data_IF_120541182394
#
_entry.id   IF_120541182394
#
_cell.length_a   1.000
_cell.length_b   1.000
_cell.length_c   1.000
_cell.angle_alpha   90.00
_cell.angle_beta   90.00
_cell.angle_gamma   90.00
#
_symmetry.space_group_name_H-M   'P 1'
#
loop_
_entity.id
_entity.type
_entity.pdbx_description
1 polymer ?
#
# COMPACT_ATOMS: atom_id res chain seq x y z
N UNK A 1 24.69 1.92 18.15
CA UNK A 1 23.51 2.79 17.64
C UNK A 1 23.61 3.82 16.12
N UNK A 2 23.57 3.18 15.13
CA UNK A 2 23.85 4.50 14.58
C UNK A 2 22.86 5.43 14.05
N UNK A 3 23.46 6.97 14.15
CA UNK A 3 22.78 7.61 13.78
C UNK A 3 22.58 8.55 12.77
N UNK A 4 21.52 8.41 12.10
CA UNK A 4 21.26 8.58 10.42
C UNK A 4 20.82 10.69 10.97
N UNK A 5 21.06 11.56 9.69
CA UNK A 5 21.43 12.70 9.49
C UNK A 5 20.02 13.04 9.15
N UNK A 6 18.89 12.98 9.42
CA UNK A 6 17.81 13.53 8.90
C UNK A 6 17.80 15.19 9.03
N UNK A 7 18.35 15.83 9.20
CA UNK A 7 18.33 17.62 9.21
C UNK A 7 19.68 17.60 7.80
N UNK A 8 19.76 16.86 7.07
CA UNK A 8 20.46 17.29 5.83
C UNK A 8 19.35 17.50 4.21
N UNK A 9 19.81 18.65 3.90
CA UNK A 9 18.89 18.98 2.95
C UNK A 9 19.40 18.25 1.84
N UNK A 10 18.75 18.14 1.05
CA UNK A 10 18.57 17.15 -0.36
C UNK A 10 17.97 17.69 -1.27
N UNK A 11 18.96 18.65 -2.63
CA UNK A 11 18.40 19.04 -3.53
C UNK A 11 17.69 18.31 -4.35
N UNK A 12 16.15 18.55 -4.40
CA UNK A 12 14.78 17.85 -4.72
C UNK A 12 14.86 18.71 -6.74
N UNK A 13 15.52 19.60 -6.43
CA UNK A 13 14.43 20.76 -7.67
C UNK A 13 15.71 20.06 -9.16
N UNK A 14 16.92 20.47 -8.39
CA UNK A 14 17.77 19.69 -10.09
C UNK A 14 17.48 18.49 -10.51
N UNK A 15 16.38 17.80 -9.76
CA UNK A 15 16.33 16.33 -10.21
C UNK A 15 14.89 16.10 -10.85
N UNK A 16 14.36 15.17 -11.36
CA UNK A 16 12.77 15.07 -12.37
C UNK A 16 11.97 14.82 -10.81
N UNK A 17 12.05 15.08 -9.83
CA UNK A 17 11.06 14.71 -8.86
C UNK A 17 10.06 16.02 -9.29
N UNK A 18 8.24 15.30 -9.06
CA UNK A 18 7.89 15.59 -8.78
C UNK A 18 7.13 16.26 -7.85
N UNK A 19 7.33 16.06 -6.59
CA UNK A 19 7.06 17.44 -5.72
C UNK A 19 7.43 18.72 -5.67
N UNK A 20 8.31 18.85 -6.03
CA UNK A 20 9.16 20.10 -6.39
C UNK A 20 9.14 20.86 -7.54
N UNK A 21 9.02 19.74 -8.49
CA UNK A 21 8.41 20.61 -9.62
C UNK A 21 7.27 21.77 -9.77
N UNK A 22 7.72 23.19 -10.11
CA UNK A 22 6.49 23.97 -9.54
C UNK A 22 5.64 23.81 -11.26
N UNK A 23 5.58 23.71 -12.24
CA UNK A 23 4.42 23.28 -13.36
C UNK A 23 4.29 21.84 -13.51
N UNK A 24 5.06 20.77 -12.81
CA UNK A 24 3.90 19.81 -12.50
C UNK A 24 2.83 20.05 -11.29
N UNK A 25 3.42 20.50 -9.88
CA UNK A 25 2.43 20.79 -9.02
C UNK A 25 1.46 21.33 -9.64
N UNK A 26 1.32 22.71 -9.94
CA UNK A 26 0.76 23.88 -11.32
C UNK A 26 -0.44 22.73 -11.68
N UNK A 27 0.08 22.29 -12.79
CA UNK A 27 -0.50 21.04 -13.52
C UNK A 27 -1.61 20.38 -12.58
N UNK A 28 -1.19 19.74 -11.88
CA UNK A 28 -2.14 18.84 -10.87
C UNK A 28 -2.72 19.18 -9.83
N UNK A 29 -2.46 20.80 -9.58
CA UNK A 29 -3.65 21.23 -8.55
C UNK A 29 -4.48 22.24 -9.85
N UNK A 30 -4.15 22.17 -10.44
CA UNK A 30 -4.90 23.39 -11.91
C UNK A 30 -4.95 24.68 -10.77
N UNK A 31 -3.35 25.32 -10.11
CA UNK A 31 -3.67 26.54 -10.29
C UNK A 31 -1.99 26.86 -10.58
N UNK A 32 -1.98 28.37 -10.23
CA UNK A 32 -0.46 29.44 -10.08
C UNK A 32 0.12 28.88 -8.83
N UNK A 33 0.77 28.52 -8.67
CA UNK A 33 1.89 28.12 -7.15
C UNK A 33 2.97 29.22 -6.73
N UNK A 34 3.10 29.64 -5.66
CA UNK A 34 3.95 30.51 -5.44
C UNK A 34 5.49 29.91 -5.43
N UNK A 35 6.22 30.77 -5.62
CA UNK A 35 8.08 30.11 -5.56
C UNK A 35 8.17 29.98 -4.53
N UNK A 36 7.61 30.32 -3.41
CA UNK A 36 8.10 30.36 -2.13
C UNK A 36 7.12 29.13 -1.52
N UNK A 37 6.44 28.33 -1.98
CA UNK A 37 5.39 27.07 -1.95
C UNK A 37 6.26 25.81 -0.91
N UNK A 38 6.12 25.65 0.23
CA UNK A 38 6.26 24.13 0.63
C UNK A 38 5.45 23.48 0.02
N UNK A 39 6.37 22.38 -0.62
CA UNK A 39 5.42 21.40 -1.29
C UNK A 39 4.96 20.31 -0.11
N UNK A 40 4.03 20.31 0.40
CA UNK A 40 3.32 19.47 0.91
C UNK A 40 1.79 18.25 0.75
N UNK A 41 1.51 18.38 -0.80
CA UNK A 41 0.39 17.59 -1.53
C UNK A 41 0.61 16.22 -1.82
N UNK A 42 1.86 15.65 -2.17
CA UNK A 42 2.38 14.71 -2.48
C UNK A 42 3.19 13.74 -1.52
N UNK A 43 2.57 12.54 -1.08
CA UNK A 43 3.30 11.49 0.20
C UNK A 43 4.50 11.16 -0.24
N UNK A 44 5.21 11.93 -0.37
CA UNK A 44 6.84 11.06 0.41
C UNK A 44 7.52 12.44 0.71
N UNK A 45 8.93 11.60 1.51
CA UNK A 45 8.88 12.72 2.40
C UNK A 45 10.53 13.92 1.75
N UNK A 46 10.96 14.31 2.22
CA UNK A 46 12.27 15.16 1.87
C UNK A 46 13.29 14.83 2.50
N UNK A 47 13.39 13.70 3.37
CA UNK A 47 14.89 13.08 3.86
C UNK A 47 15.46 12.54 2.74
N UNK A 48 16.30 11.74 3.02
CA UNK A 48 17.68 11.10 2.36
C UNK A 48 17.14 9.39 2.73
N UNK A 49 17.39 8.90 1.52
CA UNK A 49 16.51 7.05 1.79
C UNK A 49 17.41 6.68 2.76
N UNK A 50 17.32 5.25 3.17
CA UNK A 50 18.05 4.54 3.84
C UNK A 50 19.06 4.60 3.42
N UNK A 51 20.16 4.41 3.80
CA UNK A 51 21.40 4.29 3.46
C UNK A 51 21.66 2.73 2.90
N UNK A 52 21.20 1.69 3.72
CA UNK A 52 21.30 0.28 3.51
C UNK A 52 20.86 0.26 1.71
N UNK A 53 19.59 0.82 1.81
CA UNK A 53 19.10 0.76 0.57
C UNK A 53 19.78 1.47 -0.69
N UNK A 54 20.55 2.59 -0.34
CA UNK A 54 21.28 3.44 -1.21
C UNK A 54 22.65 2.16 -1.39
N UNK A 55 22.83 2.13 -0.60
CA UNK A 55 24.15 1.00 -0.93
C UNK A 55 23.65 -0.44 -2.01
N UNK A 56 22.72 -0.86 -1.73
CA UNK A 56 21.89 -2.20 -2.61
C UNK A 56 21.85 -1.90 -3.92
N UNK A 57 21.39 -0.31 -3.61
CA UNK A 57 21.24 -0.23 -5.49
C UNK A 57 22.57 0.38 -6.48
N UNK A 58 23.19 0.96 -5.33
CA UNK A 58 24.21 0.88 -5.22
C UNK A 58 25.34 -0.63 -6.40
N UNK A 59 25.39 -1.37 -5.18
CA UNK A 59 26.36 -2.74 -5.43
C UNK A 59 25.23 -3.28 -6.96
N UNK A 60 23.99 -3.09 -6.91
CA UNK A 60 23.30 -3.66 -8.20
C UNK A 60 23.73 -3.04 -9.82
N UNK A 61 24.07 -1.58 -9.50
CA UNK A 61 24.80 -0.49 -10.74
C UNK A 61 26.13 -1.03 -11.26
N UNK A 62 26.82 -1.27 -10.05
CA UNK A 62 28.24 -2.00 -10.39
C UNK A 62 28.13 -3.25 -10.92
N UNK A 63 27.10 -3.90 -10.93
CA UNK A 63 26.93 -5.22 -11.57
C UNK A 63 27.01 -4.79 -13.45
N UNK A 64 26.70 -4.16 -13.71
CA UNK A 64 26.59 -3.50 -15.39
C UNK A 64 25.49 -3.98 -16.12
N UNK A 65 24.40 -5.26 -15.03
CA UNK A 65 23.34 -5.59 -16.28
C UNK A 65 22.14 -5.42 -15.52
N UNK A 66 21.27 -5.03 -16.48
CA UNK A 66 19.63 -4.98 -15.74
C UNK A 66 18.95 -5.35 -17.16
N UNK A 67 19.22 -6.89 -17.19
CA UNK A 67 18.20 -7.75 -17.76
C UNK A 67 16.87 -7.97 -16.66
N UNK A 68 16.30 -9.27 -17.45
CA UNK A 68 14.91 -9.82 -16.69
C UNK A 68 15.33 -10.15 -15.30
N UNK A 69 14.46 -10.26 -14.03
CA UNK A 69 14.63 -10.36 -12.89
C UNK A 69 13.35 -11.13 -12.57
N UNK A 70 13.88 -11.80 -10.97
CA UNK A 70 12.85 -12.75 -10.85
C UNK A 70 13.04 -12.81 -9.09
N UNK A 71 11.84 -12.25 -8.23
CA UNK A 71 12.46 -12.33 -6.74
C UNK A 71 12.87 -13.97 -6.19
N UNK A 72 13.51 -13.63 -5.52
CA UNK A 72 14.48 -14.92 -5.15
C UNK A 72 14.37 -15.00 -3.55
N UNK A 73 15.35 -16.11 -3.18
CA UNK A 73 14.52 -16.91 -1.58
C UNK A 73 15.05 -15.08 -0.67
N UNK A 74 16.23 -14.50 -0.87
CA UNK A 74 16.41 -13.23 0.12
C UNK A 74 15.18 -12.44 0.20
N UNK A 75 14.72 -11.99 -1.06
CA UNK A 75 13.53 -10.91 -1.30
C UNK A 75 11.97 -11.77 -0.52
N UNK A 76 11.74 -12.52 -0.27
CA UNK A 76 10.83 -13.58 0.26
C UNK A 76 11.40 -13.63 2.01
N UNK A 77 11.99 -13.84 2.22
CA UNK A 77 12.82 -14.23 3.27
C UNK A 77 12.70 -12.32 4.04
N UNK A 78 12.86 -11.57 3.37
CA UNK A 78 13.24 -10.62 3.76
C UNK A 78 11.43 -9.44 3.98
N UNK A 79 10.71 -9.44 3.21
CA UNK A 79 9.42 -9.61 3.32
C UNK A 79 8.37 -10.63 4.44
N UNK A 80 9.28 -12.00 4.44
CA UNK A 80 8.40 -12.69 5.63
C UNK A 80 8.85 -12.84 6.59
N UNK A 81 9.93 -12.13 7.10
CA UNK A 81 10.64 -11.54 8.21
C UNK A 81 10.27 -10.37 8.65
N UNK A 82 10.02 -9.28 7.34
CA UNK A 82 9.66 -7.80 8.23
C UNK A 82 7.94 -8.08 8.90
N UNK A 83 7.04 -8.61 8.42
CA UNK A 83 6.02 -8.92 8.52
C UNK A 83 6.13 -9.40 10.07
N UNK A 84 6.83 -10.67 10.03
CA UNK A 84 7.00 -11.16 11.61
C UNK A 84 7.39 -10.56 12.68
N UNK A 85 8.63 -9.76 12.47
CA UNK A 85 9.23 -9.14 13.22
C UNK A 85 8.24 -7.47 13.56
N UNK A 86 7.95 -7.16 12.92
CA UNK A 86 7.44 -5.56 12.85
C UNK A 86 5.52 -5.88 13.46
N UNK A 87 5.05 -7.23 12.84
CA UNK A 87 3.03 -7.36 13.53
C UNK A 87 3.08 -8.74 13.81
N UNK A 88 3.89 -9.39 14.32
CA UNK A 88 3.80 -10.46 15.00
C UNK A 88 3.30 -11.83 13.97
N UNK A 89 2.93 -11.72 12.68
CA UNK A 89 2.48 -12.34 11.81
C UNK A 89 2.86 -13.39 10.91
N UNK A 90 2.66 -14.40 10.45
CA UNK A 90 3.79 -15.57 10.20
C UNK A 90 3.20 -15.93 8.71
N UNK A 91 4.04 -14.55 7.95
CA UNK A 91 3.75 -14.92 6.29
C UNK A 91 4.28 -16.01 5.44
N UNK A 92 3.96 -16.63 4.94
CA UNK A 92 4.69 -17.48 3.72
C UNK A 92 5.04 -17.01 2.52
N UNK A 93 6.19 -17.50 1.83
CA UNK A 93 6.82 -16.97 0.61
C UNK A 93 6.14 -16.97 -0.49
N UNK A 94 5.09 -18.06 -0.63
CA UNK A 94 4.22 -18.50 -1.21
C UNK A 94 3.11 -17.93 -1.34
N UNK A 95 2.88 -16.94 -0.68
CA UNK A 95 1.40 -15.92 -0.31
C UNK A 95 2.21 -14.64 -1.26
N UNK A 96 2.99 -14.53 -1.26
CA UNK A 96 3.23 -13.44 -1.67
C UNK A 96 3.34 -13.02 -3.17
N UNK A 97 2.55 -11.84 -3.61
CA UNK A 97 2.92 -11.76 -5.28
C UNK A 97 2.95 -10.39 -5.36
N UNK A 98 4.29 -10.34 -6.06
CA UNK A 98 5.02 -8.82 -6.41
C UNK A 98 4.60 -7.82 -7.14
N UNK A 99 4.21 -6.84 -7.28
CA UNK A 99 3.09 -6.02 -8.37
C UNK A 99 4.15 -4.57 -7.85
N UNK A 100 4.05 -3.68 -9.82
CA UNK A 100 4.84 -2.47 -9.51
C UNK A 100 4.08 -1.11 -8.43
N UNK A 101 3.30 -1.24 -8.20
CA UNK A 101 2.51 -0.28 -6.28
C UNK A 101 1.46 -1.08 -5.96
N UNK A 102 0.60 -0.66 -5.11
CA UNK A 102 -0.31 -0.82 -4.45
C UNK A 102 -1.62 -0.58 -4.84
N UNK A 103 -1.48 0.82 -5.93
CA UNK A 103 -2.77 0.97 -6.82
C UNK A 103 -2.73 -0.28 -7.89
N UNK A 104 -1.46 -0.47 -8.42
CA UNK A 104 -2.49 -1.80 -9.66
C UNK A 104 -2.65 -2.67 -8.89
N UNK A 105 -2.01 -3.22 -7.68
CA UNK A 105 -2.40 -4.55 -7.00
C UNK A 105 -4.19 -4.18 -6.85
N UNK A 106 -4.82 -2.92 -6.23
CA UNK A 106 -6.04 -3.03 -6.10
C UNK A 106 -6.85 -2.52 -7.80
N UNK A 107 -5.87 -2.09 -8.61
CA UNK A 107 -6.50 -2.16 -9.94
C UNK A 107 -6.93 -3.82 -10.73
N UNK A 108 -5.93 -4.55 -10.19
CA UNK A 108 -5.66 -6.15 -10.92
C UNK A 108 -6.77 -6.92 -9.72
N UNK A 109 -7.29 -6.59 -8.52
CA UNK A 109 -8.32 -7.43 -7.64
C UNK A 109 -9.46 -7.04 -8.29
N UNK A 110 -9.74 -5.59 -8.27
CA UNK A 110 -11.00 -5.14 -9.17
C UNK A 110 -11.00 -6.01 -10.13
N UNK A 111 -10.22 -6.28 -11.22
CA UNK A 111 -10.82 -6.71 -12.68
C UNK A 111 -10.87 -8.45 -12.45
N UNK A 112 -9.89 -8.59 -11.07
CA UNK A 112 -9.86 -10.36 -11.00
C UNK A 112 -11.26 -10.95 -10.44
N UNK A 113 -11.91 -9.42 -9.63
CA UNK A 113 -12.69 -10.23 -8.82
C UNK A 113 -14.51 -9.94 -8.60
N UNK A 114 -14.22 -8.80 -9.79
CA UNK A 114 -15.70 -8.32 -9.91
C UNK A 114 -15.96 -8.18 -11.57
N UNK A 115 -17.25 -7.80 -11.94
CA UNK A 115 -17.73 -7.64 -13.45
C UNK A 115 -17.79 -6.38 -13.75
N UNK A 116 -18.01 -5.83 -15.01
CA UNK A 116 -18.29 -4.38 -15.08
C UNK A 116 -19.92 -3.85 -15.13
N UNK A 117 -19.71 -2.98 -14.31
CA UNK A 117 -21.15 -2.75 -13.39
C UNK A 117 -21.29 -3.30 -12.27
N UNK A 118 -20.44 -4.09 -10.81
CA UNK A 118 -20.48 -3.89 -10.01
C UNK A 118 -20.05 -2.90 -9.04
N UNK A 119 -20.27 -3.03 -7.62
CA UNK A 119 -20.19 -1.83 -7.14
C UNK A 119 -18.67 -2.62 -6.08
N UNK A 120 -17.76 -1.90 -6.17
CA UNK A 120 -16.76 -1.44 -5.39
C UNK A 120 -16.99 -0.14 -3.95
N UNK A 121 -17.01 -1.19 -2.60
CA UNK A 121 -17.00 -0.06 -1.47
C UNK A 121 -15.76 0.44 -1.26
N UNK A 122 -15.94 1.71 -1.20
CA UNK A 122 -14.67 2.52 -0.41
C UNK A 122 -15.05 3.32 0.97
N UNK A 123 -13.89 4.19 1.70
CA UNK A 123 -14.81 4.72 2.93
C UNK A 123 -14.15 6.47 2.76
N UNK A 124 -14.97 7.24 2.06
CA UNK A 124 -14.35 8.59 1.36
C UNK A 124 -14.70 9.27 3.27
N UNK A 125 -13.42 10.60 3.31
CA UNK A 125 -12.47 10.92 2.43
C UNK A 125 -11.74 9.33 2.31
N UNK A 126 -11.18 9.47 1.69
CA UNK A 126 -9.72 8.54 0.95
C UNK A 126 -9.02 9.03 -0.21
N UNK A 127 -7.88 8.19 -0.24
CA UNK A 127 -7.14 7.78 -1.13
C UNK A 127 -7.79 8.40 -2.61
N UNK A 128 -7.77 9.44 -3.31
CA UNK A 128 -8.35 9.51 -4.83
C UNK A 128 -8.34 8.19 -5.90
N UNK A 129 -7.01 7.63 -5.81
CA UNK A 129 -6.96 7.21 -6.86
C UNK A 129 -7.85 5.75 -6.52
N UNK A 130 -8.42 5.32 -5.20
CA UNK A 130 -9.11 4.23 -4.78
C UNK A 130 -10.65 4.83 -6.19
N UNK A 131 -11.44 5.51 -6.20
CA UNK A 131 -12.40 6.02 -6.78
C UNK A 131 -11.99 6.09 -8.24
N UNK A 132 -10.87 6.85 -8.67
CA UNK A 132 -10.52 6.56 -10.00
C UNK A 132 -10.52 5.65 -10.95
N UNK A 133 -10.11 4.39 -9.81
CA UNK A 133 -9.71 3.00 -10.77
C UNK A 133 -10.83 2.28 -10.92
N UNK A 134 -11.66 2.36 -9.91
CA UNK A 134 -13.07 2.01 -9.64
C UNK A 134 -13.92 2.29 -11.17
N UNK A 135 -13.62 3.70 -11.19
CA UNK A 135 -14.74 4.25 -12.42
C UNK A 135 -13.94 3.82 -13.83
N UNK A 136 -12.58 4.12 -13.67
CA UNK A 136 -11.84 3.72 -15.34
C UNK A 136 -11.71 2.25 -15.63
N UNK A 137 -12.11 1.12 -14.58
CA UNK A 137 -12.82 -0.26 -14.93
C UNK A 137 -13.84 -0.33 -15.18
N UNK A 138 -14.85 0.76 -15.40
CA UNK A 138 -16.13 0.53 -15.61
C UNK A 138 -17.13 -0.09 -14.53
N UNK A 139 -16.82 -0.05 -13.12
CA UNK A 139 -17.32 -0.06 -11.69
C UNK A 139 -17.95 0.74 -11.50
N UNK A 140 -18.99 0.99 -10.36
CA UNK A 140 -19.91 1.69 -9.69
C UNK A 140 -18.43 2.23 -8.23
N UNK A 141 -18.52 3.06 -7.93
CA UNK A 141 -17.81 3.77 -6.28
C UNK A 141 -19.04 3.44 -5.66
N UNK A 142 -19.49 2.82 -4.92
CA UNK A 142 -19.86 2.35 -3.77
C UNK A 142 -19.60 3.38 -2.30
N UNK A 143 -19.87 4.29 -1.49
CA UNK A 143 -19.38 5.49 -0.68
C UNK A 143 -19.70 4.91 0.47
N UNK A 144 -19.37 4.33 1.46
CA UNK A 144 -19.65 4.05 2.82
C UNK A 144 -18.41 4.82 3.45
N UNK A 145 -19.36 6.38 3.55
CA UNK A 145 -18.42 7.43 3.91
C UNK A 145 -18.14 7.62 5.60
N UNK A 146 -17.41 8.14 5.66
CA UNK A 146 -16.42 7.78 7.13
C UNK A 146 -17.52 9.20 7.72
N UNK A 147 -17.82 9.02 9.32
CA UNK A 147 -18.85 10.16 9.86
C UNK A 147 -17.26 10.56 10.34
N UNK A 148 -17.64 12.01 10.93
CA UNK A 148 -16.64 13.04 11.30
C UNK A 148 -17.11 13.57 12.50
N UNK A 149 -17.25 13.08 13.98
CA UNK A 149 -17.37 13.09 15.14
C UNK A 149 -16.24 13.46 16.33
N UNK A 150 -16.45 14.50 17.27
CA UNK A 150 -16.26 14.90 18.02
C UNK A 150 -14.54 15.13 17.46
N UNK A 151 -14.18 15.45 16.58
CA UNK A 151 -12.72 15.95 15.59
C UNK A 151 -12.42 14.64 15.43
N UNK A 152 -13.00 13.71 15.42
CA UNK A 152 -12.25 11.72 15.11
C UNK A 152 -13.20 11.11 13.99
N UNK A 153 -12.77 11.01 13.21
CA UNK A 153 -13.30 9.76 12.23
C UNK A 153 -13.33 8.80 12.32
N UNK A 154 -14.82 8.11 12.50
CA UNK A 154 -15.29 6.85 12.89
C UNK A 154 -15.96 6.10 11.37
N UNK A 155 -15.92 4.92 11.13
CA UNK A 155 -16.01 4.06 10.42
C UNK A 155 -18.19 3.77 10.87
N UNK A 156 -18.84 3.85 9.34
CA UNK A 156 -20.11 3.80 9.56
C UNK A 156 -20.66 2.29 9.40
N UNK A 157 -20.63 1.85 10.45
CA UNK A 157 -21.02 -0.01 10.16
C UNK A 157 -21.98 -0.40 10.00
N UNK A 158 -23.24 0.53 10.36
CA UNK A 158 -24.57 0.15 9.97
C UNK A 158 -24.90 0.66 8.65
N UNK A 159 -23.93 1.50 8.00
CA UNK A 159 -24.47 2.05 6.35
C UNK A 159 -23.50 0.64 5.80
N UNK A 160 -22.30 0.22 6.01
CA UNK A 160 -21.13 -0.68 6.07
C UNK A 160 -22.35 -1.81 5.77
N UNK A 161 -22.61 -2.01 6.72
CA UNK A 161 -23.57 -3.74 6.85
C UNK A 161 -24.92 -4.00 5.72
N UNK A 162 -25.31 -2.71 5.68
CA UNK A 162 -26.42 -2.16 4.38
C UNK A 162 -25.84 -2.50 2.89
N UNK A 163 -24.95 -1.97 2.66
CA UNK A 163 -24.16 -1.75 1.35
C UNK A 163 -23.68 -3.02 1.29
N UNK A 164 -23.19 -3.69 2.02
CA UNK A 164 -22.35 -4.67 2.00
C UNK A 164 -23.68 -6.49 1.39
N UNK A 165 -24.95 -6.21 1.84
CA UNK A 165 -25.72 -7.01 1.88
C UNK A 165 -26.43 -7.13 0.09
N UNK A 166 -25.96 -6.13 -0.23
CA UNK A 166 -26.15 -5.70 -1.58
C UNK A 166 -25.65 -6.53 -2.72
N UNK A 167 -26.21 -7.29 -3.32
CA UNK A 167 -25.78 -8.71 -3.82
C UNK A 167 -24.66 -8.55 -5.54
N UNK A 168 -24.96 -6.78 -5.65
CA UNK A 168 -23.84 -6.04 -6.58
C UNK A 168 -22.80 -5.33 -6.25
N UNK A 169 -22.48 -5.56 -4.96
CA UNK A 169 -21.39 -5.19 -4.49
C UNK A 169 -20.49 -6.21 -4.06
N UNK A 170 -19.37 -6.67 -4.71
CA UNK A 170 -18.59 -7.79 -4.45
C UNK A 170 -17.37 -7.26 -4.08
N UNK A 171 -16.65 -6.23 -3.51
CA UNK A 171 -15.10 -6.05 -3.58
C UNK A 171 -15.84 -4.58 -2.21
N UNK A 172 -14.47 -5.06 -1.35
CA UNK A 172 -14.35 -3.39 -0.64
C UNK A 172 -12.92 -3.08 -0.68
N UNK A 173 -12.37 -2.09 -0.82
CA UNK A 173 -10.96 -1.50 -0.69
C UNK A 173 -10.46 -0.38 0.85
N UNK A 174 -10.46 -1.15 1.84
CA UNK A 174 -10.10 -0.81 2.93
C UNK A 174 -8.64 0.05 2.77
N UNK A 175 -8.37 1.27 3.82
CA UNK A 175 -7.39 2.20 3.82
C UNK A 175 -6.78 1.55 5.36
N UNK A 176 -6.13 1.34 5.35
CA UNK A 176 -5.67 0.96 7.12
C UNK A 176 -4.02 0.96 7.20
N UNK A 177 -3.40 2.06 7.85
CA UNK A 177 -3.98 3.44 8.26
C UNK A 177 -4.17 4.09 7.77
N UNK A 178 -5.37 5.14 7.62
CA UNK A 178 -6.52 5.36 6.55
C UNK A 178 -5.68 6.85 6.46
N UNK A 179 -5.34 7.21 5.27
CA UNK A 179 -5.06 8.13 4.50
C UNK A 179 -6.08 9.18 3.58
N UNK A 180 -6.66 10.50 3.86
CA UNK A 180 -5.86 11.35 4.03
C UNK A 180 -6.60 11.38 5.68
N UNK A 181 -7.03 10.75 6.05
CA UNK A 181 -7.82 11.24 7.66
C UNK A 181 -6.67 11.12 9.06
N UNK A 182 -5.59 10.39 9.10
CA UNK A 182 -4.74 9.87 9.56
C UNK A 182 -5.22 8.77 10.90
N UNK A 183 -6.20 8.09 10.79
CA UNK A 183 -6.41 7.05 11.36
C UNK A 183 -5.62 5.70 11.36
N UNK A 184 -5.63 5.16 12.41
CA UNK A 184 -4.87 4.00 12.51
C UNK A 184 -6.24 3.25 13.48
N UNK A 185 -6.85 2.09 12.36
CA UNK A 185 -8.29 1.61 13.49
C UNK A 185 -8.02 0.81 13.99
N UNK A 186 -8.52 0.70 14.95
CA UNK A 186 -8.46 -0.47 16.14
C UNK A 186 -8.39 -1.59 15.48
N UNK A 187 -8.46 -2.72 16.56
CA UNK A 187 -8.47 -4.78 16.46
C UNK A 187 -9.93 -4.33 16.14
N UNK A 188 -10.70 -3.68 17.14
CA UNK A 188 -12.60 -4.18 17.27
C UNK A 188 -12.86 -3.80 15.61
N UNK A 189 -12.60 -2.06 15.31
CA UNK A 189 -13.04 -1.84 14.20
C UNK A 189 -12.67 -2.28 12.99
N UNK A 190 -11.39 -3.07 12.97
CA UNK A 190 -11.19 -3.91 11.93
C UNK A 190 -11.84 -4.71 11.42
N UNK A 191 -12.00 -6.07 12.63
CA UNK A 191 -12.69 -6.85 13.29
C UNK A 191 -14.00 -6.81 12.77
N UNK A 192 -14.97 -5.71 13.29
CA UNK A 192 -16.27 -5.57 12.58
C UNK A 192 -16.51 -5.59 10.84
N UNK A 193 -15.65 -4.73 10.47
CA UNK A 193 -15.89 -4.49 8.97
C UNK A 193 -15.34 -6.15 8.35
N UNK A 194 -14.41 -6.65 8.82
CA UNK A 194 -13.62 -8.14 8.12
C UNK A 194 -14.95 -9.24 8.39
N UNK A 195 -15.68 -8.94 9.18
CA UNK A 195 -17.09 -10.15 9.95
C UNK A 195 -18.22 -9.64 9.06
N UNK A 196 -18.32 -7.73 8.73
CA UNK A 196 -19.29 -7.88 7.66
C UNK A 196 -19.03 -8.49 6.26
N UNK A 197 -17.98 -7.94 5.79
CA UNK A 197 -17.31 -8.60 4.68
C UNK A 197 -17.81 -9.79 4.45
N UNK A 198 -16.88 -10.92 5.47
CA UNK A 198 -17.63 -12.29 5.29
C UNK A 198 -18.82 -12.94 5.40
N UNK A 199 -19.37 -12.23 6.31
CA UNK A 199 -20.93 -12.14 5.99
C UNK A 199 -21.93 -12.50 4.84
N UNK A 200 -21.65 -11.35 4.25
CA UNK A 200 -22.14 -10.90 2.74
C UNK A 200 -20.79 -11.27 1.24
N UNK A 201 -20.38 -12.37 1.89
CA UNK A 201 -19.51 -12.64 0.74
C UNK A 201 -18.92 -11.72 -0.05
N UNK A 202 -18.33 -10.52 0.57
CA UNK A 202 -17.67 -8.98 0.31
C UNK A 202 -16.24 -9.53 0.19
N UNK A 203 -15.93 -9.83 -0.83
CA UNK A 203 -13.78 -9.56 -0.79
C UNK A 203 -13.64 -8.25 -0.20
N UNK A 204 -13.04 -8.38 0.71
CA UNK A 204 -11.59 -7.02 1.60
C UNK A 204 -10.38 -7.43 0.81
N UNK A 205 -10.27 -6.03 0.47
CA UNK A 205 -8.39 -5.91 0.18
C UNK A 205 -8.39 -4.66 0.63
N UNK A 206 -7.10 -5.16 1.57
CA UNK A 206 -6.64 -3.79 2.34
C UNK A 206 -5.45 -3.31 1.91
N UNK A 207 -5.20 -2.04 1.81
CA UNK A 207 -4.00 -0.92 1.49
C UNK A 207 -3.32 -0.75 2.41
N UNK A 208 -2.52 -1.55 2.97
CA UNK A 208 -1.65 -0.79 4.27
C UNK A 208 -0.17 -0.22 4.29
N UNK A 209 -0.37 0.09 3.19
CA UNK A 209 0.96 1.22 2.77
C UNK A 209 1.67 1.56 3.82
N UNK A 210 0.68 2.13 4.39
CA UNK A 210 1.66 3.31 5.47
C UNK A 210 1.43 2.45 7.14
N UNK A 211 1.42 0.81 7.03
CA UNK A 211 1.62 0.34 7.90
C UNK A 211 2.87 0.36 9.30
N UNK A 212 3.78 1.10 9.09
CA UNK A 212 4.86 1.01 9.22
C UNK A 212 5.08 2.31 10.41
N UNK A 213 4.05 3.63 9.28
CA UNK A 213 4.26 5.07 9.87
C UNK A 213 3.04 5.19 11.40
N UNK A 214 3.23 4.63 12.12
CA UNK A 214 2.22 4.70 13.40
C UNK A 214 2.82 5.56 14.06
N UNK A 215 2.09 6.65 14.83
CA UNK A 215 2.30 7.42 16.36
C UNK A 215 3.09 6.45 17.51
N UNK A 216 3.46 6.92 18.41
CA UNK A 216 3.84 5.88 19.87
C UNK A 216 1.75 6.43 20.65
N UNK A 217 1.81 5.29 21.33
CA UNK A 217 0.05 4.99 21.70
C UNK A 217 -0.22 4.36 21.11
N UNK A 218 -0.37 4.20 19.24
CA UNK A 218 -1.34 3.77 18.57
C UNK A 218 -0.73 2.31 18.24
N UNK A 219 -1.31 1.47 17.60
CA UNK A 219 -0.70 0.41 16.72
C UNK A 219 -1.22 0.01 15.79
N UNK A 220 -0.81 -0.76 14.78
CA UNK A 220 -1.18 -1.20 13.76
C UNK A 220 -1.68 -2.68 13.69
N UNK A 221 -2.30 -3.33 12.78
CA UNK A 221 -3.07 -4.55 13.58
C UNK A 221 -3.06 -5.02 11.28
N UNK A 222 -1.98 -6.09 11.10
CA UNK A 222 -2.10 -6.74 9.58
C UNK A 222 -3.53 -7.19 9.79
N UNK A 223 -4.91 -6.92 8.59
CA UNK A 223 -6.17 -7.41 8.88
C UNK A 223 -5.86 -8.82 9.02
N UNK A 224 -5.63 -9.46 7.82
CA UNK A 224 -5.58 -11.02 7.77
C UNK A 224 -4.37 -11.43 9.43
N UNK A 225 -4.15 -11.02 9.79
CA UNK A 225 -3.45 -11.58 10.99
C UNK A 225 -4.08 -11.85 12.08
N UNK A 226 -5.61 -10.85 12.22
CA UNK A 226 -6.84 -11.44 13.56
C UNK A 226 -7.12 -12.15 13.09
N UNK A 227 -7.61 -13.16 12.08
CA UNK A 227 -7.95 -14.58 12.62
C UNK A 227 -7.88 -15.16 10.55
N UNK A 228 -7.44 -16.47 10.94
CA UNK A 228 -7.38 -17.23 9.97
C UNK A 228 -8.54 -17.14 9.15
N UNK A 229 -9.74 -17.40 9.38
CA UNK A 229 -10.98 -16.61 8.33
C UNK A 229 -10.68 -15.55 7.28
N UNK A 230 -10.17 -14.91 7.57
CA UNK A 230 -9.46 -13.99 6.39
C UNK A 230 -8.11 -14.24 5.89
N UNK A 231 -7.24 -14.78 5.81
CA UNK A 231 -6.43 -15.36 5.28
C UNK A 231 -7.36 -16.04 4.39
N UNK A 232 -8.63 -17.15 4.74
CA UNK A 232 -8.53 -17.66 3.58
C UNK A 232 -9.86 -16.85 2.25
N UNK A 233 -9.83 -15.71 2.88
CA UNK A 233 -10.70 -14.58 2.43
C UNK A 233 -10.44 -13.24 1.47
N UNK A 234 -9.47 -12.81 2.30
CA UNK A 234 -9.02 -11.41 1.66
C UNK A 234 -7.49 -11.33 1.45
N UNK A 235 -7.25 -10.03 0.71
CA UNK A 235 -6.05 -9.91 0.17
C UNK A 235 -5.45 -8.47 1.10
N UNK A 236 -4.03 -8.94 1.64
CA UNK A 236 -3.65 -7.50 2.11
C UNK A 236 -1.97 -6.89 0.82
N UNK A 237 -2.52 -5.77 0.73
CA UNK A 237 -1.22 -4.87 0.28
C UNK A 237 -0.49 -4.29 0.91
N UNK A 238 0.82 -4.43 0.54
CA UNK A 238 1.85 -3.63 1.34
C UNK A 238 3.04 -3.18 0.31
N UNK A 239 3.95 -2.27 0.73
CA UNK A 239 5.54 -2.00 0.07
C UNK A 239 5.87 -0.99 0.92
N UNK A 240 7.13 -0.47 0.65
CA UNK A 240 8.14 -0.08 1.77
C UNK A 240 8.24 1.02 1.02
N UNK A 241 7.45 1.58 0.13
CA UNK A 241 7.51 3.11 -0.85
C UNK A 241 7.46 4.19 0.25
N UNK A 242 6.01 4.00 1.19
CA UNK A 242 5.87 5.14 1.98
C UNK A 242 6.91 5.56 2.95
N UNK A 243 7.22 3.99 3.50
CA UNK A 243 8.09 3.77 4.69
C UNK A 243 9.60 4.53 4.64
N UNK A 244 10.24 3.96 3.31
CA UNK A 244 11.48 4.44 3.05
C UNK A 244 11.22 5.35 1.62
N UNK A 245 10.81 6.16 1.49
CA UNK A 245 10.56 7.03 0.76
C UNK A 245 11.41 6.35 -0.98
N UNK A 246 10.66 5.83 -1.06
CA UNK A 246 11.17 5.16 -2.22
C UNK A 246 10.35 4.43 -3.35
N UNK A 247 8.70 5.09 -3.73
CA UNK A 247 8.00 5.22 -4.72
C UNK A 247 8.48 4.57 -5.53
N UNK A 248 9.81 5.73 -6.57
CA UNK A 248 9.69 5.71 -7.53
C UNK A 248 10.77 4.36 -8.10
N UNK A 249 11.07 3.62 -6.81
CA UNK A 249 11.56 2.36 -7.48
C UNK A 249 9.91 1.10 -7.67
N UNK A 250 9.38 1.64 -7.89
CA UNK A 250 8.29 0.46 -8.34
C UNK A 250 7.86 -1.08 -7.26
N UNK A 251 7.89 -1.12 -6.16
CA UNK A 251 7.79 -2.62 -5.81
C UNK A 251 6.91 -2.48 -4.60
N UNK A 252 6.00 -3.59 -5.02
CA UNK A 252 4.85 -3.42 -3.89
C UNK A 252 4.57 -5.01 -3.88
N UNK A 253 4.05 -5.25 -2.73
CA UNK A 253 3.55 -7.06 -2.53
C UNK A 253 1.89 -7.20 -1.95
N UNK A 254 1.08 -8.18 -3.01
CA UNK A 254 -0.18 -8.87 -2.41
C UNK A 254 0.17 -9.66 -1.89
N UNK A 255 -0.34 -9.93 -0.63
CA UNK A 255 -0.17 -11.00 0.54
C UNK A 255 -1.55 -11.54 0.51
N UNK A 256 -1.65 -12.93 -0.22
CA UNK A 256 -2.92 -13.75 -1.00
C UNK A 256 -2.43 -15.38 -0.56
N UNK A 257 -3.20 -15.39 0.95
CA UNK A 257 -2.96 -17.00 1.55
C UNK A 257 -3.80 -18.02 0.89
N UNK A 258 -5.12 -17.89 0.48
CA UNK A 258 -5.66 -18.35 -0.34
C UNK A 258 -5.53 -18.88 -1.72
N UNK A 259 -5.02 -19.92 -2.35
CA UNK A 259 -4.17 -20.33 -3.46
C UNK A 259 -5.44 -19.35 -4.47
N UNK A 260 -6.69 -20.24 -4.46
CA UNK A 260 -7.41 -19.67 -5.35
C UNK A 260 -7.63 -18.33 -5.65
N UNK A 261 -7.32 -17.35 -4.82
CA UNK A 261 -7.72 -16.24 -4.85
C UNK A 261 -6.77 -15.77 -5.63
N UNK A 262 -5.25 -16.04 -4.78
CA UNK A 262 -3.86 -16.12 -5.65
C UNK A 262 -3.58 -16.05 -7.21
N UNK A 263 -4.17 -17.43 -7.69
CA UNK A 263 -4.02 -17.84 -9.02
C UNK A 263 -5.06 -16.94 -9.70
N UNK A 264 -6.25 -16.52 -9.46
CA UNK A 264 -6.97 -15.76 -10.19
C UNK A 264 -6.44 -14.04 -10.14
N UNK A 265 -5.89 -13.79 -9.49
CA UNK A 265 -5.00 -12.38 -9.30
C UNK A 265 -3.74 -12.50 -10.05
N UNK A 266 -2.86 -13.38 -10.18
CA UNK A 266 -1.92 -13.81 -10.60
C UNK A 266 -2.27 -13.66 -12.57
N UNK A 267 -3.68 -14.54 -12.73
CA UNK A 267 -3.46 -14.50 -14.05
C UNK A 267 -4.30 -13.29 -14.44
N UNK A 268 -4.93 -12.32 -13.71
CA UNK A 268 -5.61 -10.77 -14.44
C UNK A 268 -3.88 -9.99 -14.28
N UNK A 269 -3.10 -10.37 -13.50
CA UNK A 269 -1.71 -9.90 -13.72
C UNK A 269 -0.75 -9.86 -14.87
N UNK A 270 -1.21 -10.75 -14.99
CA UNK A 270 -0.60 -11.44 -16.55
C UNK A 270 -0.77 -10.80 -17.64
N UNK A 271 -1.97 -11.05 -17.80
CA UNK A 271 -3.28 -10.39 -18.81
C UNK A 271 -2.78 -8.72 -18.98
N UNK A 272 -2.79 -8.32 -17.84
CA UNK A 272 -1.79 -6.78 -17.26
C UNK A 272 -0.99 -6.14 -18.41
N UNK A 273 0.15 -7.34 -18.10
CA UNK A 273 2.00 -7.21 -18.44
C UNK A 273 2.11 -6.44 -17.25
N UNK A 274 1.55 -6.72 -15.81
CA UNK A 274 1.86 -6.19 -14.64
C UNK A 274 2.82 -7.16 -14.15
N UNK A 275 3.43 -8.37 -14.76
CA UNK A 275 4.00 -9.19 -13.99
C UNK A 275 6.02 -9.34 -13.95
N UNK A 276 5.88 -8.03 -15.16
CA UNK A 276 7.20 -7.73 -14.99
C UNK A 276 8.02 -6.94 -14.14
N UNK A 277 9.21 -7.79 -13.49
CA UNK A 277 9.96 -6.87 -11.74
C UNK A 277 10.90 -6.03 -12.64
N UNK A 278 10.73 -4.81 -11.15
CA UNK A 278 11.57 -4.29 -11.68
C UNK A 278 13.32 -4.73 -10.43
N UNK A 279 14.04 -4.77 -11.00
CA UNK A 279 15.00 -5.01 -10.60
C UNK A 279 15.62 -4.49 -9.40
N UNK A 280 16.14 -2.98 -9.66
CA UNK A 280 15.88 -1.85 -8.32
C UNK A 280 15.04 -1.75 -7.12
N UNK A 281 13.49 -2.50 -7.80
CA UNK A 281 12.44 -2.81 -6.74
C UNK A 281 12.99 -3.91 -6.04
N UNK A 282 13.11 -5.08 -6.53
CA UNK A 282 13.68 -6.31 -5.80
C UNK A 282 14.65 -6.00 -4.70
N UNK A 283 15.65 -5.53 -5.43
CA UNK A 283 17.09 -4.84 -4.28
C UNK A 283 16.70 -4.21 -3.26
N UNK A 284 15.72 -2.96 -3.13
CA UNK A 284 14.88 -2.01 -2.20
C UNK A 284 14.29 -3.00 -1.28
N UNK A 285 13.18 -4.01 -1.75
CA UNK A 285 12.50 -4.51 -0.48
C UNK A 285 13.36 -5.40 0.07
N UNK A 286 14.31 -6.32 -0.35
CA UNK A 286 15.30 -7.31 0.24
C UNK A 286 16.06 -6.24 1.49
N UNK A 287 16.43 -5.03 0.95
CA UNK A 287 17.92 -4.13 1.74
C UNK A 287 16.84 -3.13 2.64
N UNK A 288 15.58 -2.82 2.74
CA UNK A 288 14.69 -1.93 2.85
C UNK A 288 14.35 -2.96 4.76
N UNK A 289 13.63 -4.01 3.92
CA UNK A 289 13.02 -4.71 5.34
C UNK A 289 14.10 -5.79 5.77
N UNK A 290 15.49 -5.12 6.40
CA UNK A 290 16.26 -5.56 6.97
C UNK A 290 16.27 -4.82 8.76
N UNK A 291 16.99 -5.22 9.49
CA UNK A 291 17.29 -5.03 10.93
C UNK A 291 17.73 -3.69 10.64
N UNK A 292 19.00 -3.05 9.60
CA UNK A 292 19.31 -1.71 9.88
C UNK A 292 18.76 -0.33 9.21
N UNK A 293 17.30 -1.41 7.93
CA UNK A 293 16.43 -0.74 7.70
C UNK A 293 15.38 -0.58 8.73
N UNK A 294 15.01 -1.12 9.46
CA UNK A 294 14.20 -0.87 10.92
C UNK A 294 14.87 0.01 11.57
N UNK A 295 15.99 0.26 12.17
CA UNK A 295 16.63 1.03 12.81
C UNK A 295 16.42 2.21 12.31
N UNK A 296 16.94 2.55 11.04
CA UNK A 296 16.85 3.59 9.98
C UNK A 296 14.91 4.46 10.32
N UNK A 297 14.49 3.61 9.84
CA UNK A 297 12.60 4.01 10.13
C UNK A 297 11.95 4.07 11.62
N UNK A 298 12.71 3.59 12.50
CA UNK A 298 12.24 3.96 14.38
C UNK A 298 13.45 5.28 14.35
N UNK A 299 13.98 6.10 13.48
CA UNK A 299 14.61 7.31 14.09
C UNK A 299 13.99 8.81 13.13
N UNK A 300 13.10 7.65 11.72
CA UNK A 300 12.18 9.14 10.91
C UNK A 300 10.90 9.21 11.85
#
# INVERSE_FOLDING_TARGET
MIKYDFDRKVDRVSTNDMKWHSKAVSSYLNCDIPEDMIPMWLADTDFACAPVIVNALRDRVEKEIFGYCAPMAPFYSAVCGWQKRRFDWDVKPEWITFVPSVVASINIAIRSFTNEGDGVIIQQPVYDPFATIVKNDNRKVVNNGLVHINNEFKMNLEELEALAAKPENKLMVLCSPHNPVGRVWTKEELTAVAEICLKHDVLLVTDEIHADIVYEGYKHYPLLSLDKRYEENFILLTAPSKTFNVAGLKASMSIIPNKELREKFEHTQKAMSLDVRNTFGLECVSAAYTDEGEEWMKQE
#
